data_IF_955340156050
#
_entry.id   IF_955340156050
#
_cell.length_a   1.000
_cell.length_b   1.000
_cell.length_c   1.000
_cell.angle_alpha   90.00
_cell.angle_beta   90.00
_cell.angle_gamma   90.00
#
_symmetry.space_group_name_H-M   'P 1'
#
loop_
_entity.id
_entity.type
_entity.pdbx_description
1 polymer ?
#
# COMPACT_ATOMS: atom_id res chain seq x y z
N UNK A 1 30.63 -24.33 8.19
CA UNK A 1 30.81 -24.29 9.43
C UNK A 1 30.54 -23.15 9.57
N UNK A 2 29.42 -22.55 10.88
CA UNK A 2 29.16 -21.47 11.43
C UNK A 2 28.20 -20.52 10.36
N UNK A 3 27.22 -20.53 11.23
CA UNK A 3 25.82 -19.57 11.16
C UNK A 3 26.78 -18.40 11.41
N UNK A 4 26.79 -17.58 10.32
CA UNK A 4 26.24 -16.08 10.65
C UNK A 4 25.21 -15.53 10.50
N UNK A 5 24.85 -15.72 11.99
CA UNK A 5 23.47 -14.75 12.52
C UNK A 5 23.38 -13.51 11.30
N UNK A 6 22.07 -14.25 11.25
CA UNK A 6 20.78 -13.02 10.42
C UNK A 6 20.92 -11.70 11.31
N UNK A 7 21.91 -10.70 10.74
CA UNK A 7 21.64 -9.42 11.11
C UNK A 7 20.48 -9.12 10.60
N UNK A 8 19.19 -8.75 11.48
CA UNK A 8 17.84 -8.03 11.22
C UNK A 8 18.31 -7.12 9.77
N UNK A 9 18.18 -7.02 8.89
CA UNK A 9 17.83 -6.27 7.69
C UNK A 9 18.69 -4.88 8.13
N UNK A 10 19.64 -4.60 7.63
CA UNK A 10 20.22 -2.99 8.54
C UNK A 10 19.27 -1.72 8.03
N UNK A 11 17.83 -1.98 7.41
CA UNK A 11 17.36 -1.43 6.65
C UNK A 11 16.36 -1.27 7.61
N UNK A 12 15.75 -1.56 8.51
CA UNK A 12 14.61 -2.14 9.65
C UNK A 12 14.67 -0.84 10.51
N UNK A 13 13.65 -0.52 11.68
CA UNK A 13 14.08 -0.40 12.71
C UNK A 13 14.06 -1.01 13.78
N UNK A 14 15.17 0.10 14.50
CA UNK A 14 15.53 -1.15 15.77
C UNK A 14 14.08 -1.56 16.32
N UNK A 15 13.81 -2.59 17.88
CA UNK A 15 13.12 -2.76 18.72
C UNK A 15 12.83 -1.88 19.41
N UNK A 16 13.65 -1.24 19.97
CA UNK A 16 13.72 0.09 20.99
C UNK A 16 12.65 0.83 19.63
N UNK A 17 12.99 1.31 18.66
CA UNK A 17 12.38 2.55 17.97
C UNK A 17 10.77 1.74 17.78
N UNK A 18 10.93 0.43 17.22
CA UNK A 18 9.66 -0.06 17.15
C UNK A 18 8.71 0.11 18.39
N UNK A 19 9.46 0.12 19.58
CA UNK A 19 8.04 0.30 20.76
C UNK A 19 7.77 1.61 21.04
N UNK A 20 8.97 2.66 21.05
CA UNK A 20 8.41 4.01 20.67
C UNK A 20 7.51 4.51 19.86
N UNK A 21 8.10 3.99 18.54
CA UNK A 21 6.47 4.20 17.71
C UNK A 21 5.34 3.73 18.23
N UNK A 22 5.37 2.23 18.69
CA UNK A 22 4.06 1.56 18.94
C UNK A 22 3.15 2.35 19.67
N UNK A 23 3.79 3.34 20.94
CA UNK A 23 3.79 4.03 22.19
C UNK A 23 3.20 4.93 21.94
N UNK A 24 3.59 5.74 20.29
CA UNK A 24 2.71 6.81 19.91
C UNK A 24 1.55 6.35 18.58
N UNK A 25 1.86 5.35 17.82
CA UNK A 25 -0.02 5.29 17.46
C UNK A 25 0.50 3.55 16.98
N UNK A 26 -0.02 2.92 17.33
CA UNK A 26 0.22 1.16 16.95
C UNK A 26 -0.56 1.10 15.63
N UNK A 27 -1.54 1.79 14.84
CA UNK A 27 -1.67 1.76 13.08
C UNK A 27 -0.42 2.05 12.28
N UNK A 28 0.34 3.54 13.20
CA UNK A 28 1.68 3.88 12.62
C UNK A 28 2.46 2.56 12.58
N UNK A 29 2.99 1.80 13.82
CA UNK A 29 3.78 0.73 13.59
C UNK A 29 3.15 -0.07 13.06
N UNK A 30 2.16 -0.89 12.20
CA UNK A 30 1.30 -1.57 11.70
C UNK A 30 1.89 -1.22 10.15
N UNK A 31 1.28 0.00 9.98
CA UNK A 31 1.72 0.36 8.77
C UNK A 31 3.34 0.17 8.54
N UNK A 32 4.58 0.66 9.13
CA UNK A 32 5.48 0.47 9.12
C UNK A 32 6.15 -1.01 8.88
N UNK A 33 5.61 -2.37 9.93
CA UNK A 33 5.94 -3.06 9.38
C UNK A 33 5.44 -4.26 8.58
N UNK A 34 4.15 -3.16 7.94
CA UNK A 34 3.83 -3.90 6.70
C UNK A 34 4.89 -3.62 5.47
N UNK A 35 5.30 -2.27 5.46
CA UNK A 35 6.34 -1.82 4.53
C UNK A 35 7.90 -2.34 4.71
N UNK A 36 8.44 -2.59 5.57
CA UNK A 36 9.42 -3.49 6.22
C UNK A 36 9.27 -5.07 5.49
N UNK A 37 8.03 -5.84 5.45
CA UNK A 37 7.52 -7.26 5.14
C UNK A 37 7.75 -7.02 3.83
N UNK A 38 7.08 -6.08 2.99
CA UNK A 38 6.66 -6.35 1.42
C UNK A 38 8.69 -5.94 0.87
N UNK A 39 8.95 -4.35 1.50
CA UNK A 39 10.50 -4.27 0.97
C UNK A 39 11.41 -5.62 1.12
N UNK A 40 11.21 -6.67 2.36
CA UNK A 40 11.63 -8.06 2.90
C UNK A 40 11.55 -8.54 1.58
N UNK A 41 10.19 -9.23 1.18
CA UNK A 41 9.65 -9.93 0.31
C UNK A 41 10.37 -9.63 -0.81
N UNK A 42 10.37 -8.53 -1.23
CA UNK A 42 10.50 -7.94 -2.45
C UNK A 42 12.16 -8.44 -2.79
N UNK A 43 13.08 -7.95 -1.63
CA UNK A 43 14.63 -8.60 -2.00
C UNK A 43 14.51 -9.86 -2.18
N UNK A 44 13.96 -10.81 -1.62
CA UNK A 44 14.04 -12.38 -1.36
C UNK A 44 13.55 -12.41 -2.82
N UNK A 45 12.50 -11.64 -3.31
CA UNK A 45 11.95 -12.04 -4.64
C UNK A 45 13.10 -11.52 -5.99
N UNK A 46 13.70 -10.68 -5.96
CA UNK A 46 15.06 -10.23 -6.85
C UNK A 46 16.21 -11.00 -6.33
N UNK A 47 16.46 -11.89 -5.46
CA UNK A 47 17.51 -12.49 -5.86
C UNK A 47 17.44 -13.79 -6.12
N UNK A 48 16.00 -14.05 -6.33
CA UNK A 48 15.48 -15.50 -6.71
C UNK A 48 15.14 -15.24 -8.49
N UNK A 49 15.27 -13.94 -8.64
CA UNK A 49 15.23 -13.79 -10.31
C UNK A 49 13.36 -13.17 -10.30
N UNK A 50 12.65 -13.27 -9.49
CA UNK A 50 11.40 -13.21 -9.29
C UNK A 50 10.83 -11.88 -9.71
N UNK A 51 10.46 -11.35 -10.89
CA UNK A 51 9.92 -10.38 -11.05
C UNK A 51 8.57 -9.32 -10.38
N UNK A 52 8.33 -10.39 -9.94
CA UNK A 52 6.83 -9.87 -9.33
C UNK A 52 6.39 -9.44 -7.82
N UNK A 53 7.65 -7.79 -7.61
CA UNK A 53 7.95 -7.03 -6.48
C UNK A 53 6.55 -6.22 -6.72
N UNK A 54 6.47 -5.73 -5.14
CA UNK A 54 5.39 -5.21 -4.97
C UNK A 54 5.60 -3.70 -4.43
N UNK A 55 4.44 -2.53 -4.63
CA UNK A 55 4.91 -1.45 -3.62
C UNK A 55 4.61 -1.54 -2.45
N UNK A 56 5.87 -1.01 -1.86
CA UNK A 56 5.52 -1.00 -0.33
C UNK A 56 4.59 -0.02 0.28
N UNK A 57 4.45 1.26 -0.49
CA UNK A 57 3.60 2.11 -0.09
C UNK A 57 4.04 2.93 0.87
N UNK A 58 5.13 2.89 0.95
CA UNK A 58 5.73 4.39 1.78
C UNK A 58 5.41 5.06 1.67
N UNK A 59 5.36 6.27 1.28
CA UNK A 59 4.43 7.62 1.51
C UNK A 59 3.06 7.65 2.12
N UNK A 60 2.85 6.10 2.44
CA UNK A 60 1.27 6.55 3.04
C UNK A 60 1.45 6.40 4.41
N UNK A 61 2.79 6.03 5.38
CA UNK A 61 2.90 6.14 6.74
C UNK A 61 2.18 7.44 6.96
N UNK A 62 2.85 8.31 6.76
CA UNK A 62 1.79 9.35 8.06
C UNK A 62 0.63 9.85 7.26
N UNK A 63 -0.06 9.21 6.20
CA UNK A 63 -1.40 9.39 5.66
C UNK A 63 -2.34 9.07 6.26
N UNK A 64 -2.07 7.31 6.38
CA UNK A 64 -2.85 6.20 7.11
C UNK A 64 -2.20 5.95 8.41
N UNK A 65 -1.46 5.36 8.68
CA UNK A 65 -0.41 5.15 10.13
C UNK A 65 -0.20 6.67 11.21
N UNK A 66 -0.68 7.53 10.44
CA UNK A 66 -0.62 8.76 11.47
C UNK A 66 -1.95 9.55 11.50
N UNK A 67 -2.67 8.98 10.68
CA UNK A 67 -4.04 10.46 10.14
C UNK A 67 -4.33 10.91 11.47
N UNK A 68 -4.40 9.73 12.42
CA UNK A 68 -5.65 10.49 13.50
C UNK A 68 -5.06 10.99 14.62
N UNK A 69 -3.05 11.08 14.55
CA UNK A 69 -2.43 11.51 15.17
C UNK A 69 -2.34 12.96 15.36
N UNK A 70 -1.91 13.61 16.57
CA UNK A 70 -1.64 15.41 16.49
C UNK A 70 -0.40 15.23 16.19
N UNK A 71 -0.28 16.82 15.57
CA UNK A 71 1.16 17.07 15.27
C UNK A 71 1.93 17.32 15.83
N UNK A 72 2.61 16.89 17.42
CA UNK A 72 3.25 16.81 17.98
C UNK A 72 3.53 15.17 17.78
N UNK A 73 2.56 14.33 17.16
CA UNK A 73 3.04 13.07 17.94
C UNK A 73 3.49 12.64 16.23
N UNK A 74 2.90 13.21 15.41
CA UNK A 74 3.52 13.29 14.30
C UNK A 74 4.94 13.47 13.69
N UNK A 75 5.28 15.03 13.97
CA UNK A 75 6.84 15.08 14.06
C UNK A 75 8.14 14.70 15.17
N UNK A 76 7.24 13.68 16.07
CA UNK A 76 8.33 13.11 16.91
C UNK A 76 8.25 11.71 16.13
N UNK A 77 7.12 11.37 15.46
CA UNK A 77 7.45 9.86 14.78
C UNK A 77 8.25 9.99 13.61
N UNK A 78 8.39 11.43 12.89
CA UNK A 78 8.97 11.78 11.49
C UNK A 78 10.28 12.15 11.85
N UNK A 79 10.82 11.91 12.97
CA UNK A 79 12.16 12.21 13.63
C UNK A 79 12.80 10.99 13.89
N UNK A 80 11.85 9.93 14.71
CA UNK A 80 12.16 8.36 14.67
C UNK A 80 12.19 7.45 13.17
N UNK A 81 11.18 7.81 12.58
CA UNK A 81 11.36 6.99 11.42
C UNK A 81 12.04 7.80 10.47
N UNK A 82 12.84 6.45 9.87
CA UNK A 82 13.58 7.07 8.24
C UNK A 82 12.79 6.84 7.04
N UNK A 83 11.95 7.62 6.63
CA UNK A 83 11.37 7.18 5.51
C UNK A 83 11.95 7.35 4.16
N UNK A 84 12.96 8.22 3.96
CA UNK A 84 13.70 8.12 3.61
C UNK A 84 14.72 6.93 2.86
N UNK A 85 15.17 6.59 4.02
CA UNK A 85 15.92 4.79 3.79
C UNK A 85 14.42 4.15 2.91
N UNK A 86 13.43 3.91 3.71
CA UNK A 86 12.67 2.53 2.69
C UNK A 86 12.22 3.20 1.74
N UNK A 87 12.34 4.98 1.16
CA UNK A 87 12.58 5.10 -0.38
C UNK A 87 13.32 4.69 -1.22
N UNK A 88 14.30 4.89 -0.69
CA UNK A 88 15.77 4.36 -1.42
C UNK A 88 15.92 3.35 -1.75
N UNK A 89 15.28 2.21 -0.35
CA UNK A 89 15.55 0.89 -0.55
C UNK A 89 14.27 0.34 -2.01
N UNK A 90 13.54 0.95 -1.73
CA UNK A 90 12.55 0.86 -3.32
C UNK A 90 12.90 1.34 -4.09
N UNK A 91 13.67 2.04 -4.17
CA UNK A 91 13.91 2.79 -5.60
C UNK A 91 15.44 1.69 -6.47
N UNK A 92 16.09 1.08 -5.44
CA UNK A 92 17.03 0.55 -5.70
C UNK A 92 16.25 -1.01 -5.72
N UNK A 93 15.46 -1.28 -5.37
CA UNK A 93 14.46 -2.53 -5.73
C UNK A 93 14.17 -2.56 -7.06
N UNK A 94 13.35 -1.06 -7.20
CA UNK A 94 13.02 -1.13 -8.80
C UNK A 94 14.26 -0.86 -9.86
N UNK A 95 15.27 -0.67 -9.89
CA UNK A 95 16.27 -0.32 -10.31
C UNK A 95 17.06 -1.57 -10.62
N UNK A 96 16.89 -2.86 -9.69
CA UNK A 96 17.51 -4.08 -9.62
C UNK A 96 16.25 -4.58 -10.79
N UNK A 97 14.89 -4.67 -10.51
CA UNK A 97 13.97 -5.13 -10.91
C UNK A 97 14.06 -4.72 -13.07
N UNK A 98 14.65 -3.35 -13.12
CA UNK A 98 14.70 -2.89 -14.55
C UNK A 98 15.82 -3.76 -15.01
N UNK A 99 17.66 -3.73 -14.57
CA UNK A 99 18.91 -4.44 -14.73
C UNK A 99 18.45 -6.11 -14.99
N UNK A 100 17.53 -6.88 -14.65
CA UNK A 100 17.14 -7.81 -14.32
C UNK A 100 16.06 -8.45 -15.80
N UNK A 101 15.40 -7.40 -15.95
CA UNK A 101 14.31 -7.23 -17.20
C UNK A 101 15.23 -7.23 -18.70
N UNK A 102 16.30 -6.42 -18.70
CA UNK A 102 16.99 -6.22 -19.10
C UNK A 102 18.15 -6.66 -19.59
N UNK A 103 18.56 -7.50 -18.79
CA UNK A 103 19.59 -8.93 -18.71
C UNK A 103 20.58 -7.74 -18.41
N UNK A 104 21.07 -6.77 -18.26
CA UNK A 104 22.14 -5.97 -18.01
C UNK A 104 22.93 -6.81 -16.97
N UNK A 105 24.14 -6.73 -17.05
CA UNK A 105 24.98 -7.51 -15.92
C UNK A 105 25.04 -5.85 -14.79
N UNK A 106 25.01 -6.69 -13.15
CA UNK A 106 25.00 -5.36 -12.58
C UNK A 106 25.91 -6.00 -11.25
N UNK A 107 26.51 -4.90 -10.55
CA UNK A 107 27.03 -5.27 -8.73
C UNK A 107 25.62 -4.91 -8.04
N UNK A 108 24.96 -5.86 -7.39
CA UNK A 108 24.03 -5.84 -6.20
C UNK A 108 24.60 -4.97 -5.15
N UNK A 109 25.88 -5.43 -5.03
CA UNK A 109 26.34 -5.04 -3.67
C UNK A 109 26.17 -3.31 -3.57
N UNK A 110 27.08 -2.73 -5.01
CA UNK A 110 27.07 -1.03 -5.71
C UNK A 110 25.40 -0.78 -5.66
N UNK A 111 24.38 -1.45 -5.91
CA UNK A 111 23.35 -0.79 -6.37
C UNK A 111 23.07 -0.63 -4.86
N UNK A 112 23.22 -1.27 -3.89
CA UNK A 112 22.54 -1.32 -2.45
C UNK A 112 23.08 -0.26 -1.29
N UNK A 113 24.25 0.08 -2.16
CA UNK A 113 25.42 1.01 -1.23
C UNK A 113 24.75 2.56 -1.35
N UNK A 114 23.54 2.65 -1.98
CA UNK A 114 23.32 4.06 -1.45
C UNK A 114 22.02 3.75 -0.45
N UNK A 115 21.20 2.89 -0.56
CA UNK A 115 21.07 2.40 1.08
C UNK A 115 21.20 2.62 2.30
N UNK A 116 22.89 2.17 2.18
CA UNK A 116 23.42 2.43 3.29
C UNK A 116 24.03 3.42 4.12
N UNK A 117 24.16 4.52 3.05
CA UNK A 117 24.85 5.80 3.17
C UNK A 117 23.76 6.48 3.67
N UNK A 118 22.49 6.86 2.60
CA UNK A 118 21.16 7.22 3.45
C UNK A 118 20.50 7.05 4.88
N UNK A 119 21.02 5.80 5.51
CA UNK A 119 20.56 5.51 7.13
C UNK A 119 21.68 5.86 7.64
N UNK A 120 22.71 6.02 7.08
CA UNK A 120 24.34 6.88 8.12
C UNK A 120 23.73 7.97 7.91
N UNK A 121 23.66 9.00 6.79
CA UNK A 121 23.38 10.39 7.09
C UNK A 121 22.09 10.70 7.80
N UNK A 122 20.85 10.03 7.94
CA UNK A 122 19.74 9.58 8.68
C UNK A 122 19.59 9.54 10.19
N UNK A 123 20.97 8.87 10.51
CA UNK A 123 21.38 8.52 11.91
C UNK A 123 21.76 9.59 12.42
N UNK A 124 23.13 10.12 11.55
CA UNK A 124 23.61 11.66 12.04
C UNK A 124 22.41 13.01 12.30
N UNK A 125 21.80 12.79 11.30
CA UNK A 125 20.94 14.09 11.23
C UNK A 125 20.03 13.73 12.36
N UNK A 126 19.92 12.41 13.06
CA UNK A 126 18.81 12.02 13.97
C UNK A 126 19.24 12.39 15.47
N UNK A 127 21.03 11.86 15.55
CA UNK A 127 22.10 12.33 16.75
C UNK A 127 22.22 13.77 17.00
N UNK A 128 21.95 14.57 16.00
CA UNK A 128 22.66 15.76 15.90
C UNK A 128 20.83 16.59 16.69
N UNK A 129 20.06 16.22 16.27
CA UNK A 129 18.67 16.72 16.20
C UNK A 129 18.55 16.28 18.33
N UNK A 130 19.32 15.03 18.88
CA UNK A 130 18.77 15.10 20.39
C UNK A 130 19.76 15.78 21.09
N UNK A 131 20.95 16.38 20.28
CA UNK A 131 22.11 17.27 21.29
C UNK A 131 21.64 18.51 21.42
N UNK A 132 20.29 19.22 19.98
CA UNK A 132 20.24 20.67 20.36
C UNK A 132 18.98 21.29 20.78
N UNK A 133 18.15 19.92 21.41
CA UNK A 133 17.25 20.11 22.23
C UNK A 133 18.24 21.27 23.92
N UNK A 134 19.03 21.29 23.98
CA UNK A 134 20.09 22.00 25.21
C UNK A 134 20.51 23.38 24.88
N UNK A 135 19.78 23.84 23.48
CA UNK A 135 19.94 25.56 22.84
C UNK A 135 19.27 26.51 22.19
N UNK A 136 18.23 27.11 23.04
CA UNK A 136 17.52 27.99 22.25
C UNK A 136 17.50 28.76 21.31
N UNK A 137 18.85 28.96 20.52
CA UNK A 137 19.75 29.54 19.49
C UNK A 137 20.18 29.06 18.43
N UNK A 138 19.62 28.39 17.57
CA UNK A 138 20.22 28.29 16.29
C UNK A 138 19.02 28.70 14.98
N UNK A 139 19.33 29.47 13.73
CA UNK A 139 18.50 30.08 12.98
C UNK A 139 18.45 28.82 12.17
N UNK A 140 17.24 27.89 11.94
CA UNK A 140 16.87 27.30 10.24
C UNK A 140 16.91 27.91 9.09
N UNK A 141 18.11 27.64 8.77
CA UNK A 141 18.68 27.59 7.27
C UNK A 141 17.61 26.56 6.64
N UNK A 142 16.65 27.02 5.71
CA UNK A 142 16.23 26.09 4.83
C UNK A 142 16.92 25.97 3.87
N UNK A 143 17.05 24.16 3.24
CA UNK A 143 17.15 23.85 1.86
C UNK A 143 16.31 24.58 0.85
N UNK A 144 17.08 24.78 -0.38
CA UNK A 144 16.40 25.79 -1.35
C UNK A 144 15.66 24.28 -1.87
N UNK A 145 14.08 24.67 -1.88
CA UNK A 145 13.41 23.34 -2.47
C UNK A 145 12.83 24.04 -4.04
N UNK A 146 13.49 23.77 -5.03
CA UNK A 146 13.68 24.00 -6.43
C UNK A 146 13.30 22.91 -6.98
N UNK A 147 12.90 21.45 -6.61
CA UNK A 147 12.17 20.24 -7.28
C UNK A 147 10.38 20.22 -7.48
N UNK A 148 9.84 21.38 -6.32
CA UNK A 148 8.27 20.74 -6.07
C UNK A 148 7.34 21.09 -7.11
N UNK A 149 7.83 21.31 -7.86
CA UNK A 149 6.25 22.07 -9.08
C UNK A 149 5.88 20.62 -9.76
N UNK A 150 6.50 20.09 -9.71
CA UNK A 150 5.92 18.68 -10.29
C UNK A 150 5.37 17.68 -9.98
N UNK A 151 6.03 17.46 -9.04
CA UNK A 151 5.51 16.44 -7.65
C UNK A 151 4.16 17.00 -7.04
N UNK A 152 3.87 17.78 -6.89
CA UNK A 152 2.85 18.72 -6.30
C UNK A 152 1.41 19.01 -7.34
N UNK A 153 1.52 18.85 -8.45
CA UNK A 153 0.08 18.55 -9.29
C UNK A 153 -0.02 16.83 -8.79
N UNK A 154 0.90 15.92 -8.82
CA UNK A 154 1.25 14.96 -8.92
C UNK A 154 0.04 13.76 -7.69
N UNK A 155 0.40 13.93 -6.43
CA UNK A 155 -0.14 13.99 -5.57
C UNK A 155 -1.76 14.17 -5.62
N UNK A 156 -2.27 15.58 -6.13
CA UNK A 156 -3.35 16.08 -5.80
C UNK A 156 -4.92 14.81 -6.60
N UNK A 157 -4.36 14.15 -7.23
CA UNK A 157 -5.40 13.70 -8.18
C UNK A 157 -6.05 12.20 -7.16
N UNK A 158 -5.21 11.52 -6.93
CA UNK A 158 -5.36 10.65 -5.59
C UNK A 158 -6.03 11.32 -4.39
N UNK A 159 -5.51 12.04 -3.74
CA UNK A 159 -5.58 13.20 -2.43
C UNK A 159 -7.26 13.58 -2.33
N UNK A 160 -7.67 13.94 -3.73
CA UNK A 160 -9.23 14.25 -4.36
C UNK A 160 -10.05 13.17 -4.41
N UNK A 161 -9.76 12.58 -4.85
CA UNK A 161 -10.68 10.73 -4.59
C UNK A 161 -10.37 10.22 -3.60
N UNK A 162 -9.29 10.23 -2.82
CA UNK A 162 -9.34 10.02 -1.35
C UNK A 162 -10.63 11.10 -0.31
N UNK A 163 -10.52 11.74 -0.38
CA UNK A 163 -11.52 13.09 0.00
C UNK A 163 -12.62 12.62 -0.29
N UNK A 164 -12.84 12.39 -1.50
CA UNK A 164 -14.65 11.95 -2.24
C UNK A 164 -14.91 10.70 -1.60
N UNK A 165 -13.80 9.33 -1.20
CA UNK A 165 -14.29 8.31 -1.04
C UNK A 165 -14.67 8.15 0.98
N UNK A 166 -14.01 9.43 1.40
CA UNK A 166 -13.73 9.64 3.02
C UNK A 166 -15.90 10.25 3.01
N UNK A 167 -16.22 11.02 2.30
CA UNK A 167 -17.46 11.86 2.22
C UNK A 167 -18.16 10.57 2.11
N UNK A 168 -17.76 9.71 0.87
CA UNK A 168 -19.16 8.61 0.78
C UNK A 168 -19.41 7.60 1.82
N UNK A 169 -18.41 7.39 2.26
CA UNK A 169 -18.25 6.10 3.32
C UNK A 169 -18.24 6.75 4.66
N UNK A 170 -18.83 6.12 5.84
CA UNK A 170 -18.04 5.88 7.33
C UNK A 170 -17.24 5.27 7.29
N UNK A 171 -17.20 4.28 6.70
CA UNK A 171 -15.81 2.98 6.70
C UNK A 171 -14.37 3.35 6.82
N UNK A 172 -13.90 3.38 7.70
CA UNK A 172 -12.59 3.93 7.39
C UNK A 172 -11.69 3.23 6.09
N UNK A 173 -10.52 3.72 6.06
CA UNK A 173 -9.90 3.45 4.21
C UNK A 173 -10.82 2.51 3.33
N UNK A 174 -12.00 3.10 3.66
CA UNK A 174 -12.72 3.26 1.91
C UNK A 174 -12.57 3.11 1.07
N UNK A 175 -12.45 2.56 -0.51
CA UNK A 175 -12.22 2.48 -1.69
C UNK A 175 -12.83 1.85 -2.15
N UNK A 176 -13.08 2.01 -3.68
CA UNK A 176 -13.51 1.52 -4.66
C UNK A 176 -11.91 0.48 -5.29
N UNK A 177 -12.82 -0.16 -6.45
CA UNK A 177 -11.47 -1.40 -6.89
C UNK A 177 -11.32 -0.98 -8.46
N UNK A 178 -13.07 -1.16 -9.13
CA UNK A 178 -12.78 -0.63 -10.60
C UNK A 178 -11.98 0.32 -11.19
N UNK A 179 -11.16 0.15 -12.25
CA UNK A 179 -10.50 1.13 -13.02
C UNK A 179 -9.65 1.93 -12.23
N UNK A 180 -9.37 1.72 -10.94
CA UNK A 180 -8.43 2.25 -10.04
C UNK A 180 -6.69 1.55 -10.14
N UNK A 181 -5.81 2.05 -9.92
CA UNK A 181 -4.71 1.89 -9.64
C UNK A 181 -4.39 0.36 -8.48
N UNK A 182 -4.01 -0.66 -8.28
CA UNK A 182 -3.78 -1.76 -7.36
C UNK A 182 -3.08 -1.15 -6.40
N UNK A 183 -1.85 -0.56 -6.70
CA UNK A 183 -1.58 -0.11 -5.27
C UNK A 183 -2.00 1.20 -4.57
N UNK A 184 -3.08 1.70 -5.02
CA UNK A 184 -3.79 2.70 -4.42
C UNK A 184 -5.56 1.87 -3.63
N UNK A 185 -5.88 0.75 -3.79
CA UNK A 185 -6.32 0.10 -3.67
C UNK A 185 -6.02 -1.06 -2.69
N UNK A 186 -5.06 -1.47 -2.73
CA UNK A 186 -4.46 -2.48 -1.79
C UNK A 186 -3.52 -1.80 -0.25
N UNK A 187 -3.24 -0.41 -0.55
CA UNK A 187 -2.69 0.39 0.22
C UNK A 187 -4.27 0.16 1.55
N UNK A 188 -5.24 0.77 0.76
CA UNK A 188 -6.32 1.08 2.07
C UNK A 188 -7.35 0.06 2.55
N UNK A 189 -7.44 -0.78 0.80
CA UNK A 189 -8.45 -2.12 1.64
C UNK A 189 -7.51 -2.89 2.54
N UNK A 190 -6.22 -3.32 2.45
CA UNK A 190 -5.56 -3.94 3.33
C UNK A 190 -5.56 -3.42 4.65
N UNK A 191 -5.22 -1.83 4.72
CA UNK A 191 -5.45 -0.88 5.99
C UNK A 191 -6.61 -1.66 6.41
N UNK A 192 -7.87 -1.32 5.99
CA UNK A 192 -9.12 -2.04 6.34
C UNK A 192 -8.97 -3.47 7.45
N UNK A 193 -8.41 -3.93 6.10
CA UNK A 193 -8.84 -5.46 6.54
C UNK A 193 -7.94 -5.33 8.09
N UNK A 194 -6.58 -5.02 8.29
CA UNK A 194 -5.80 -5.43 8.98
C UNK A 194 -5.96 -4.61 10.59
N UNK A 195 -6.15 -3.21 10.06
CA UNK A 195 -6.37 -2.37 11.14
C UNK A 195 -8.09 -2.31 11.93
N UNK A 196 -9.09 -2.75 11.04
CA UNK A 196 -10.67 -2.71 11.42
C UNK A 196 -11.00 -3.75 11.57
N UNK A 197 -10.63 -5.09 10.78
CA UNK A 197 -10.99 -6.40 11.06
C UNK A 197 -10.14 -6.92 11.52
N UNK A 198 -8.80 -6.84 12.08
CA UNK A 198 -7.52 -7.55 12.65
C UNK A 198 -7.32 -8.73 11.29
N UNK A 199 -7.40 -8.42 10.75
CA UNK A 199 -7.07 -9.44 9.95
C UNK A 199 -4.65 -9.49 9.62
N UNK A 200 -4.24 -10.12 9.78
CA UNK A 200 -2.64 -10.51 9.56
C UNK A 200 -2.91 -10.55 7.74
N UNK A 201 -1.81 -9.82 6.97
CA UNK A 201 -1.34 -10.11 5.69
C UNK A 201 -0.28 -10.88 5.63
N UNK A 202 -0.83 -12.09 4.60
CA UNK A 202 0.12 -13.72 4.56
C UNK A 202 0.88 -13.43 3.08
N UNK A 203 0.36 -13.35 2.33
CA UNK A 203 1.34 -13.61 0.75
C UNK A 203 0.44 -12.87 -0.31
N UNK A 204 1.31 -12.46 -1.32
CA UNK A 204 0.65 -12.14 -2.34
C UNK A 204 1.21 -13.07 -3.76
N UNK A 205 0.32 -13.78 -4.43
CA UNK A 205 0.91 -14.40 -5.81
C UNK A 205 0.52 -13.41 -7.23
N UNK A 206 1.00 -13.73 -7.75
CA UNK A 206 0.74 -13.27 -9.23
C UNK A 206 1.03 -14.01 -9.92
N UNK A 207 -0.56 -14.42 -11.06
CA UNK A 207 -0.43 -15.46 -11.91
C UNK A 207 -0.88 -14.81 -13.16
N UNK A 208 -0.08 -14.26 -14.16
CA UNK A 208 -0.91 -14.10 -15.50
C UNK A 208 -1.25 -12.51 -15.26
N UNK A 209 -2.31 -12.28 -15.60
CA UNK A 209 -3.72 -11.11 -15.57
C UNK A 209 -4.15 -10.96 -13.98
N UNK A 210 -3.88 -12.09 -12.77
CA UNK A 210 -4.26 -11.94 -11.32
C UNK A 210 -3.38 -11.59 -10.51
N UNK A 211 -3.62 -10.86 -9.93
CA UNK A 211 -3.10 -10.67 -8.62
C UNK A 211 -3.94 -11.20 -7.54
N UNK A 212 -3.28 -12.46 -6.32
CA UNK A 212 -4.01 -12.87 -5.31
C UNK A 212 -3.32 -12.87 -3.94
N UNK A 213 -4.27 -11.55 -3.22
CA UNK A 213 -4.02 -11.18 -2.08
C UNK A 213 -4.17 -12.43 -0.83
N UNK A 214 -3.87 -13.09 0.23
CA UNK A 214 -4.25 -13.49 1.13
C UNK A 214 -4.06 -13.33 2.77
N UNK A 215 -5.02 -13.01 3.13
CA UNK A 215 -5.13 -12.95 4.60
C UNK A 215 -5.67 -13.84 5.81
N UNK A 216 -5.58 -13.94 7.04
CA UNK A 216 -6.09 -14.65 7.95
C UNK A 216 -6.43 -14.06 8.94
N UNK A 217 -7.22 -14.17 9.65
CA UNK A 217 -7.45 -13.64 11.31
C UNK A 217 -6.46 -13.30 12.27
N UNK A 218 -5.92 -12.43 12.72
CA UNK A 218 -4.87 -12.38 13.78
C UNK A 218 -5.09 -13.19 15.12
N UNK A 219 -6.10 -13.25 15.51
CA UNK A 219 -6.63 -14.42 16.31
C UNK A 219 -7.58 -15.34 16.09
N UNK A 220 -7.64 -16.58 15.06
CA UNK A 220 -8.71 -17.49 14.51
C UNK A 220 -9.31 -18.60 16.13
N UNK A 221 -10.68 -18.70 15.61
CA UNK A 221 -10.75 -19.59 16.55
C UNK A 221 -11.36 -20.95 15.82
N UNK A 222 -11.40 -20.92 14.39
CA UNK A 222 -10.82 -22.34 13.39
C UNK A 222 -9.56 -22.07 12.84
N UNK A 223 -9.33 -23.87 12.53
CA UNK A 223 -7.99 -23.81 11.97
C UNK A 223 -7.98 -23.56 10.25
N UNK A 224 -7.03 -22.95 9.31
CA UNK A 224 -6.91 -22.42 8.30
C UNK A 224 -8.58 -21.45 7.69
N UNK A 225 -8.73 -20.45 9.02
CA UNK A 225 -9.46 -19.32 8.35
C UNK A 225 -8.57 -18.56 7.39
N UNK A 226 -9.22 -18.25 6.00
CA UNK A 226 -8.67 -17.48 5.35
C UNK A 226 -9.90 -16.46 4.68
N UNK A 227 -9.01 -15.24 3.58
CA UNK A 227 -9.61 -14.36 3.29
C UNK A 227 -8.77 -14.26 1.75
N UNK A 228 -9.27 -14.92 0.72
CA UNK A 228 -8.70 -13.87 -1.01
C UNK A 228 -8.98 -13.28 -1.34
N UNK A 229 -8.39 -12.47 -1.79
CA UNK A 229 -8.58 -10.99 -2.63
C UNK A 229 -7.81 -11.31 -3.91
N UNK A 230 -8.52 -11.93 -4.90
CA UNK A 230 -8.08 -12.03 -6.62
C UNK A 230 -8.61 -10.67 -7.38
N UNK A 231 -7.83 -9.74 -7.73
CA UNK A 231 -8.11 -8.77 -8.45
C UNK A 231 -7.18 -9.21 -9.99
N UNK A 232 -8.59 -8.85 -10.99
CA UNK A 232 -7.84 -9.69 -12.57
C UNK A 232 -7.39 -7.91 -12.81
N UNK A 233 -6.12 -7.71 -13.50
CA UNK A 233 -5.59 -6.26 -13.62
C UNK A 233 -5.09 -6.58 -14.94
N UNK A 234 -4.86 -5.19 -15.57
CA UNK A 234 -4.56 -4.71 -16.85
C UNK A 234 -3.10 -3.64 -16.63
N UNK A 235 -1.99 -3.76 -17.22
CA UNK A 235 -0.92 -2.64 -17.06
C UNK A 235 -1.11 -1.91 -18.27
N UNK A 236 -0.79 -0.67 -17.56
CA UNK A 236 -0.51 0.43 -18.53
C UNK A 236 0.77 1.39 -18.04
N UNK A 237 1.81 0.54 -18.71
CA UNK A 237 3.05 1.39 -18.44
C UNK A 237 3.27 2.95 -19.21
N UNK A 238 2.47 3.27 -20.01
CA UNK A 238 1.92 4.61 -20.54
C UNK A 238 1.31 5.81 -19.77
N UNK A 239 0.58 5.01 -18.34
CA UNK A 239 0.14 6.07 -17.70
C UNK A 239 0.49 5.63 -16.40
N UNK A 240 0.16 7.07 -15.35
CA UNK A 240 1.02 7.05 -14.47
C UNK A 240 -0.11 6.99 -13.33
N UNK A 241 0.16 5.68 -12.46
CA UNK A 241 -0.25 4.68 -11.17
C UNK A 241 0.02 5.69 -10.04
N UNK A 242 -0.74 5.50 -9.10
CA UNK A 242 -1.12 6.38 -7.32
C UNK A 242 0.51 6.33 -7.20
N UNK A 243 1.68 5.94 -7.30
CA UNK A 243 2.98 6.17 -6.79
C UNK A 243 3.83 6.48 -7.72
N UNK A 244 3.48 6.77 -8.85
CA UNK A 244 4.42 7.62 -10.12
C UNK A 244 4.67 6.65 -11.15
N UNK A 245 4.22 5.62 -10.92
CA UNK A 245 4.95 4.17 -11.70
C UNK A 245 3.93 3.95 -12.54
N UNK A 246 3.98 2.83 -13.81
CA UNK A 246 3.10 2.46 -14.04
C UNK A 246 1.88 1.60 -13.41
N UNK A 247 0.33 2.11 -14.77
CA UNK A 247 -0.85 1.99 -13.85
C UNK A 247 -0.97 0.52 -13.88
N UNK A 248 -1.22 -0.11 -12.58
CA UNK A 248 -2.00 -1.46 -12.41
C UNK A 248 -3.33 -1.30 -12.11
N UNK A 249 -4.02 -0.97 -13.48
CA UNK A 249 -5.80 -1.21 -13.38
C UNK A 249 -6.59 -2.25 -12.86
N UNK A 250 -6.79 -2.53 -12.37
CA UNK A 250 -8.08 -2.96 -11.78
C UNK A 250 -8.95 -3.60 -13.20
N UNK A 251 -9.53 -4.39 -12.94
CA UNK A 251 -10.68 -5.08 -14.28
C UNK A 251 -11.71 -5.52 -13.11
N UNK A 252 -11.39 -6.58 -12.38
CA UNK A 252 -12.38 -7.30 -11.69
C UNK A 252 -11.70 -7.93 -10.29
N UNK A 253 -12.79 -8.11 -9.20
CA UNK A 253 -12.09 -8.63 -8.01
C UNK A 253 -12.95 -9.35 -7.54
N UNK A 254 -12.51 -10.30 -7.00
CA UNK A 254 -13.64 -12.08 -6.57
C UNK A 254 -12.75 -11.76 -4.90
N UNK A 255 -13.30 -11.88 -4.22
CA UNK A 255 -13.24 -12.46 -2.70
C UNK A 255 -13.42 -13.57 -1.91
N UNK A 256 -12.79 -14.27 -1.81
CA UNK A 256 -13.38 -15.42 -1.56
C UNK A 256 -12.65 -15.95 0.09
N UNK A 257 -13.07 -16.77 0.51
CA UNK A 257 -12.31 -17.45 1.82
C UNK A 257 -13.14 -18.20 2.80
N UNK A 258 -13.39 -18.01 4.31
CA UNK A 258 -14.29 -18.77 5.23
C UNK A 258 -15.92 -17.83 5.05
N UNK A 259 -16.74 -19.25 4.79
CA UNK A 259 -17.64 -18.17 4.78
C UNK A 259 -17.99 -16.96 5.43
N UNK A 260 -18.19 -17.01 7.40
CA UNK A 260 -18.40 -16.22 7.88
C UNK A 260 -17.94 -14.85 7.53
N UNK A 261 -15.85 -15.14 7.54
CA UNK A 261 -15.48 -13.66 6.93
C UNK A 261 -15.93 -12.96 5.69
N UNK A 262 -16.14 -13.57 5.00
CA UNK A 262 -16.64 -13.39 3.33
C UNK A 262 -18.22 -11.93 3.79
N UNK A 263 -19.08 -13.39 4.38
CA UNK A 263 -20.42 -12.37 4.65
C UNK A 263 -20.03 -11.25 5.47
N UNK A 264 -19.44 -11.17 6.56
CA UNK A 264 -18.81 -10.22 7.61
C UNK A 264 -18.14 -9.31 7.25
N UNK A 265 -17.66 -8.61 6.21
CA UNK A 265 -16.68 -8.18 4.88
C UNK A 265 -17.41 -7.71 4.25
N UNK A 266 -18.70 -8.18 3.77
CA UNK A 266 -19.92 -7.21 2.65
C UNK A 266 -20.48 -6.61 3.11
N UNK A 267 -21.25 -7.40 4.52
CA UNK A 267 -21.66 -6.35 5.23
C UNK A 267 -20.89 -4.90 6.37
N UNK A 268 -20.02 -5.20 6.46
CA UNK A 268 -19.19 -4.15 7.50
C UNK A 268 -18.41 -2.95 6.35
N UNK A 269 -17.89 -3.91 5.17
CA UNK A 269 -17.53 -2.72 4.54
C UNK A 269 -18.07 -2.04 3.27
N UNK A 270 -19.45 -2.46 2.65
CA UNK A 270 -20.14 -1.92 1.88
C UNK A 270 -22.15 -1.65 2.53
N UNK A 271 -22.39 -2.44 3.14
CA UNK A 271 -23.61 -1.56 3.90
C UNK A 271 -23.82 -2.04 5.87
N UNK A 272 -24.82 -1.06 5.82
CA UNK A 272 -25.16 -0.86 7.63
C UNK A 272 -26.12 -1.75 7.90
N UNK A 273 -26.85 -2.81 7.28
CA UNK A 273 -28.11 -3.34 7.42
C UNK A 273 -27.96 -4.62 7.16
N UNK A 274 -28.65 -5.22 8.35
CA UNK A 274 -28.45 -6.97 7.92
C UNK A 274 -28.90 -7.48 6.91
N UNK A 275 -27.97 -8.33 6.50
CA UNK A 275 -28.58 -9.37 5.86
C UNK A 275 -29.83 -9.94 6.16
N UNK A 276 -31.18 -10.04 5.90
CA UNK A 276 -32.17 -11.40 5.94
C UNK A 276 -31.95 -12.49 5.51
N UNK A 277 -31.20 -13.47 6.95
CA UNK A 277 -31.17 -14.82 7.35
C UNK A 277 -32.25 -15.62 6.82
N UNK A 278 -31.96 -15.84 5.19
CA UNK A 278 -33.09 -17.00 4.41
C UNK A 278 -32.33 -17.07 3.76
N UNK A 279 -32.18 -18.52 4.10
CA UNK A 279 -31.53 -19.62 2.88
C UNK A 279 -32.10 -20.02 2.32
N UNK A 280 -31.87 -19.22 0.87
CA UNK A 280 -32.14 -19.16 -0.06
C UNK A 280 -31.04 -19.39 -1.26
N UNK A 281 -31.23 -20.81 -1.87
CA UNK A 281 -30.32 -21.09 -3.64
C UNK A 281 -30.68 -19.31 -4.19
N UNK A 282 -29.30 -18.90 -3.98
CA UNK A 282 -29.72 -17.39 -5.02
C UNK A 282 -29.77 -15.98 -4.42
N UNK A 283 -29.45 -16.44 -3.37
CA UNK A 283 -29.13 -15.14 -1.86
C UNK A 283 -28.27 -14.23 -2.84
N UNK A 284 -28.35 -12.87 -3.50
CA UNK A 284 -27.55 -12.29 -4.01
C UNK A 284 -28.15 -11.01 -3.83
N UNK A 285 -26.85 -10.43 -3.05
CA UNK A 285 -27.20 -9.12 -2.06
C UNK A 285 -26.09 -8.04 -3.22
N UNK A 286 -26.78 -7.00 -4.33
CA UNK A 286 -25.55 -6.32 -4.76
C UNK A 286 -25.59 -5.13 -4.35
N UNK A 287 -24.84 -3.69 -4.66
CA UNK A 287 -24.61 -2.78 -4.44
C UNK A 287 -23.78 -2.30 -5.78
N UNK A 288 -24.29 -0.61 -6.33
CA UNK A 288 -23.43 -0.24 -6.97
C UNK A 288 -22.51 1.14 -6.61
N UNK A 289 -21.44 1.22 -6.59
CA UNK A 289 -21.18 2.01 -6.25
C UNK A 289 -20.30 2.91 -7.22
N UNK A 290 -20.53 3.90 -7.75
CA UNK A 290 -19.63 4.71 -8.73
C UNK A 290 -19.18 3.34 -10.43
N UNK A 291 -18.20 3.54 -10.59
CA UNK A 291 -17.41 1.72 -11.62
C UNK A 291 -17.73 0.45 -11.03
N UNK A 292 -18.13 0.11 -9.75
CA UNK A 292 -17.78 -0.69 -8.69
C UNK A 292 -19.69 -1.62 -8.80
N UNK A 293 -19.78 -1.99 -9.54
CA UNK A 293 -21.23 -3.33 -8.77
C UNK A 293 -20.64 -4.42 -8.25
N UNK A 294 -20.88 -4.47 -7.17
CA UNK A 294 -20.23 -5.47 -5.83
C UNK A 294 -21.34 -6.20 -5.24
N UNK A 295 -21.09 -7.50 -5.58
CA UNK A 295 -22.19 -8.81 -5.40
C UNK A 295 -21.62 -9.81 -4.44
N UNK A 296 -22.31 -10.09 -3.28
CA UNK A 296 -22.29 -10.71 -2.23
C UNK A 296 -23.16 -12.06 -2.78
N UNK A 297 -22.72 -13.05 -3.66
CA UNK A 297 -23.33 -14.84 -3.77
C UNK A 297 -22.78 -15.67 -3.05
N UNK A 298 -24.00 -17.06 -3.02
CA UNK A 298 -24.19 -18.13 -2.64
C UNK A 298 -23.28 -18.78 -3.13
N UNK A 299 -22.14 -19.79 -3.11
CA UNK A 299 -21.34 -20.54 -4.38
C UNK A 299 -21.81 -22.39 -4.29
N UNK A 300 -22.72 -22.50 -3.21
CA UNK A 300 -23.16 -23.79 -2.93
C UNK A 300 -23.27 -23.91 -1.57
N UNK A 301 -23.67 -25.45 -1.16
CA UNK A 301 -23.34 -25.59 0.63
C UNK A 301 -22.56 -25.02 1.65
N UNK A 302 -23.07 -23.97 2.23
CA UNK A 302 -22.22 -23.20 2.79
C UNK A 302 -20.89 -22.22 2.27
N UNK A 303 -21.30 -21.94 1.23
CA UNK A 303 -19.73 -21.20 0.55
C UNK A 303 -20.39 -19.88 0.15
N UNK A 304 -19.71 -19.03 0.25
CA UNK A 304 -20.05 -17.47 -0.06
C UNK A 304 -18.78 -16.34 -0.40
N UNK A 305 -19.19 -15.56 -1.61
CA UNK A 305 -18.52 -15.22 -2.26
C UNK A 305 -18.44 -13.29 -2.79
N UNK A 306 -17.86 -12.74 -2.81
CA UNK A 306 -17.71 -11.04 -2.93
C UNK A 306 -17.24 -11.42 -4.75
N UNK A 307 -18.06 -10.45 -5.58
CA UNK A 307 -17.52 -10.37 -6.98
C UNK A 307 -17.77 -8.63 -7.15
N UNK A 308 -16.65 -7.89 -7.83
CA UNK A 308 -16.63 -6.62 -7.93
C UNK A 308 -16.38 -6.55 -9.56
N UNK A 309 -17.70 -6.82 -10.16
CA UNK A 309 -17.66 -6.04 -11.83
C UNK A 309 -17.60 -4.47 -11.92
N UNK A 310 -18.09 -4.50 -13.23
CA UNK A 310 -18.50 -3.57 -14.10
C UNK A 310 -19.95 -3.26 -13.81
N UNK A 311 -19.72 -1.50 -12.79
CA UNK A 311 -21.34 -0.84 -12.83
C UNK A 311 -22.16 -0.34 -14.18
N UNK A 312 -23.25 -0.46 -13.94
CA UNK A 312 -24.37 0.59 -14.83
C UNK A 312 -23.68 2.44 -14.72
N UNK A 313 -23.04 2.57 -13.96
CA UNK A 313 -22.37 3.87 -14.04
C UNK A 313 -20.80 3.61 -14.38
N UNK A 314 -20.11 4.66 -15.44
CA UNK A 314 -19.10 4.53 -15.33
C UNK A 314 -18.33 5.75 -15.21
N UNK A 315 -17.49 5.99 -14.44
CA UNK A 315 -16.74 6.68 -13.79
C UNK A 315 -15.38 7.25 -14.77
N UNK A 316 -15.13 8.19 -15.47
CA UNK A 316 -13.86 8.75 -15.88
C UNK A 316 -13.29 9.27 -15.03
N UNK A 317 -12.42 8.49 -13.90
CA UNK A 317 -11.56 9.11 -13.00
C UNK A 317 -10.55 10.18 -13.48
N UNK A 318 -10.07 9.96 -14.67
CA UNK A 318 -8.83 10.73 -15.22
C UNK A 318 -9.62 12.79 -15.19
N UNK A 319 -10.89 12.55 -15.87
CA UNK A 319 -11.71 13.49 -16.19
C UNK A 319 -11.90 14.16 -14.85
N UNK A 320 -13.26 13.37 -13.79
CA UNK A 320 -13.06 13.67 -12.50
C UNK A 320 -12.47 14.07 -11.33
N UNK A 321 -11.24 13.23 -11.01
CA UNK A 321 -10.08 13.61 -10.24
C UNK A 321 -8.65 13.59 -11.06
N UNK A 322 -8.27 13.63 -11.97
CA UNK A 322 -6.79 13.92 -12.78
C UNK A 322 -6.10 12.80 -12.15
N UNK A 323 -6.20 11.68 -11.98
CA UNK A 323 -6.16 10.00 -11.47
C UNK A 323 -5.57 9.29 -13.46
N UNK A 324 -4.15 8.56 -13.62
CA UNK A 324 -4.17 7.78 -15.08
C UNK A 324 -3.76 8.70 -16.01
N UNK A 325 -3.23 10.26 -15.73
CA UNK A 325 -2.64 10.96 -16.94
C UNK A 325 -1.97 9.86 -17.71
N UNK A 326 -1.84 10.31 -19.00
CA UNK A 326 -0.57 9.30 -19.82
C UNK A 326 0.65 10.33 -19.64
N UNK A 327 1.34 9.54 -19.54
CA UNK A 327 2.99 9.70 -19.29
C UNK A 327 3.42 10.69 -20.58
N UNK A 328 3.96 11.72 -20.18
CA UNK A 328 4.53 12.36 -21.84
C UNK A 328 5.85 12.06 -21.52
N UNK A 329 6.02 11.88 -23.07
CA UNK A 329 7.47 11.55 -23.20
C UNK A 329 8.37 12.32 -23.44
N UNK A 330 9.85 11.93 -23.22
CA UNK A 330 10.85 13.59 -22.62
C UNK A 330 11.04 13.98 -24.23
N UNK A 331 10.55 13.43 -25.13
CA UNK A 331 10.62 14.33 -26.65
C UNK A 331 9.47 15.50 -26.58
N UNK A 332 8.80 15.41 -25.54
CA UNK A 332 7.81 16.80 -25.51
C UNK A 332 8.14 18.01 -24.52
N UNK A 333 8.91 17.74 -23.75
CA UNK A 333 9.13 19.13 -23.46
C UNK A 333 10.70 19.87 -23.90
N UNK A 334 11.67 19.57 -24.71
CA UNK A 334 12.43 20.61 -25.29
C UNK A 334 11.50 21.35 -26.31
N UNK A 335 10.15 21.25 -26.48
CA UNK A 335 9.48 22.45 -27.51
C UNK A 335 8.54 23.20 -26.41
N UNK A 336 9.24 24.00 -25.68
CA UNK A 336 8.84 25.10 -25.49
C UNK A 336 9.95 26.38 -24.94
#
# INVERSE_FOLDING_TARGET
>A
MYSSISEAQPYRLSAETKDKIGKLSADGLTFIHKIEEVLNKNEQKLSNKDLTIQNPAVKEVFRQGFRNSTKNVREEAERNICLSCYQVEWESQLQELHLLQSHTPFDRDSLYQRVRDSRILAQEEMAKTKTDDRNPNSKKTQPSINTKKEAEAEVQGYDKLERHLNAMSKVEDFTLFRKLDYNFVISRFSAYLQLTKGMAYLEQKKKGDKIIDKYTPGISTKKNEYLYVTYTVEEHPDRMGAFGEGLTAIKEVEITGDPQLVVNLFTSYWLRTELHSGRKEGLTTAIEKMSDYVELKATGAGGYKITITKSNMDVNYETTFGIHPQIKSKSEQQTK
#
